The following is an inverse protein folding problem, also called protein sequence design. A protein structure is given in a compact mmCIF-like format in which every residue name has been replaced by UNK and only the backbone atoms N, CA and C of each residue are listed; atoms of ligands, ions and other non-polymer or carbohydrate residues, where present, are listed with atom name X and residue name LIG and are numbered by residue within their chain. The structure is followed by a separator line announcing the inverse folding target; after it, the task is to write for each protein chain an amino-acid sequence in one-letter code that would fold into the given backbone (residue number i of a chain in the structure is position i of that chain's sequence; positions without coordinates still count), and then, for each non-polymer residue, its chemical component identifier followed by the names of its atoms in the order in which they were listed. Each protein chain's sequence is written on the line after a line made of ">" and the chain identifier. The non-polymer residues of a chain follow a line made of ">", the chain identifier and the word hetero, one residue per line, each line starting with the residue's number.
data_IF_961300914325
#
_entry.id   IF_961300914325
#
_cell.length_a   1.000
_cell.length_b   1.000
_cell.length_c   1.000
_cell.angle_alpha   90.00
_cell.angle_beta   90.00
_cell.angle_gamma   90.00
#
_symmetry.space_group_name_H-M   'P 1'
#
loop_
_entity.id
_entity.type
_entity.pdbx_description
1 polymer ?
#
# COMPACT_ATOMS: atom_id res chain seq x y z
N UNK A 1 -8.24 -17.81 4.54
CA UNK A 1 -7.25 -17.97 5.47
C UNK A 1 -6.46 -19.10 5.52
N UNK A 2 -7.12 -20.19 5.83
CA UNK A 2 -6.37 -21.38 5.90
C UNK A 2 -5.31 -22.04 4.40
N UNK A 3 -6.01 -21.44 3.50
CA UNK A 3 -4.69 -21.51 2.82
C UNK A 3 -3.96 -21.16 2.33
N UNK A 4 -3.71 -19.56 3.20
CA UNK A 4 -2.81 -18.71 3.03
C UNK A 4 -1.34 -18.39 4.63
N UNK A 5 -2.22 -18.66 5.42
CA UNK A 5 -1.43 -18.16 6.49
C UNK A 5 -0.60 -19.58 6.75
N UNK A 6 -0.42 -20.92 6.22
CA UNK A 6 0.50 -21.49 6.08
C UNK A 6 1.69 -21.31 4.86
N UNK A 7 1.59 -20.25 4.10
CA UNK A 7 2.43 -19.88 3.00
C UNK A 7 2.86 -18.74 3.94
N UNK A 8 2.93 -17.54 4.52
CA UNK A 8 3.43 -16.30 5.69
C UNK A 8 4.68 -16.67 5.86
N UNK A 9 5.06 -18.02 6.41
CA UNK A 9 6.84 -18.07 7.12
C UNK A 9 7.35 -18.39 5.61
N UNK A 10 7.24 -18.43 4.53
CA UNK A 10 7.87 -18.68 3.81
C UNK A 10 8.04 -17.17 2.75
N UNK A 11 7.62 -16.68 3.29
CA UNK A 11 7.49 -14.95 2.28
C UNK A 11 8.35 -13.96 3.21
N UNK A 12 9.27 -13.25 2.22
CA UNK A 12 10.30 -12.07 2.56
C UNK A 12 9.29 -11.03 3.17
N UNK A 13 8.45 -11.05 1.94
CA UNK A 13 7.50 -10.03 1.70
C UNK A 13 5.77 -10.36 1.74
N UNK A 14 5.08 -9.27 2.05
CA UNK A 14 3.64 -9.53 1.82
C UNK A 14 2.65 -7.93 1.12
N UNK A 15 2.62 -7.48 0.33
CA UNK A 15 1.58 -6.49 0.26
C UNK A 15 0.14 -7.35 -0.49
N UNK A 16 -0.82 -6.38 0.64
CA UNK A 16 -1.91 -6.66 0.37
C UNK A 16 -3.15 -5.75 0.90
N UNK A 17 -4.39 -5.88 0.84
CA UNK A 17 -5.31 -4.87 0.74
C UNK A 17 -5.89 -5.14 2.42
N UNK A 18 -6.53 -4.30 2.98
CA UNK A 18 -7.19 -3.95 4.17
C UNK A 18 -8.12 -4.91 4.37
N UNK A 19 -8.72 -5.42 3.79
CA UNK A 19 -9.69 -6.72 4.07
C UNK A 19 -9.32 -7.74 4.46
N UNK A 20 -7.74 -8.38 3.41
CA UNK A 20 -7.38 -9.27 3.21
C UNK A 20 -6.72 -9.33 4.59
N UNK A 21 -5.79 -8.28 4.88
CA UNK A 21 -5.48 -8.47 6.18
C UNK A 21 -5.71 -8.30 7.41
N UNK A 22 -7.09 -7.96 7.26
CA UNK A 22 -7.82 -7.61 8.70
C UNK A 22 -8.46 -9.62 8.73
N UNK A 23 -8.95 -10.16 7.83
CA UNK A 23 -9.29 -11.55 7.48
C UNK A 23 -8.16 -12.48 7.94
N UNK A 24 -7.16 -11.96 7.76
CA UNK A 24 -6.07 -13.04 7.92
C UNK A 24 -5.74 -12.92 9.62
N UNK A 25 -5.59 -11.70 10.08
CA UNK A 25 -5.36 -11.79 11.85
C UNK A 25 -6.49 -11.68 12.64
N UNK A 26 -7.58 -12.31 12.03
CA UNK A 26 -8.93 -11.98 13.05
C UNK A 26 -9.20 -10.13 13.37
N UNK A 27 -9.07 -9.08 12.84
CA UNK A 27 -9.36 -7.82 13.18
C UNK A 27 -10.24 -7.52 11.86
N UNK A 28 -11.53 -7.33 11.87
CA UNK A 28 -12.20 -6.69 10.60
C UNK A 28 -11.69 -5.17 10.34
N UNK A 29 -11.13 -4.62 8.95
CA UNK A 29 -10.48 -3.61 9.09
C UNK A 29 -11.09 -3.41 7.66
N UNK A 30 -11.77 -2.06 7.24
CA UNK A 30 -11.82 -1.52 6.16
C UNK A 30 -11.81 0.22 6.06
N UNK A 31 -11.44 0.58 5.14
CA UNK A 31 -11.61 2.10 4.54
C UNK A 31 -12.22 2.17 3.47
N UNK A 32 -13.60 2.92 3.44
CA UNK A 32 -14.38 3.22 2.40
C UNK A 32 -13.93 4.29 1.70
N UNK A 33 -12.93 5.29 1.72
CA UNK A 33 -12.67 6.09 0.71
C UNK A 33 -11.19 6.52 0.78
N UNK A 34 -10.78 7.40 -0.37
CA UNK A 34 -9.26 8.40 -0.08
C UNK A 34 -9.70 9.19 1.22
N UNK A 35 -10.58 9.66 1.44
CA UNK A 35 -10.92 10.33 3.01
C UNK A 35 -11.27 10.56 3.82
N UNK A 36 -11.79 9.21 4.33
CA UNK A 36 -12.12 8.48 5.44
C UNK A 36 -11.18 8.42 6.40
N UNK A 37 -11.95 8.36 7.67
CA UNK A 37 -11.16 8.50 8.75
C UNK A 37 -10.45 7.11 8.99
N UNK A 38 -8.97 7.59 9.11
CA UNK A 38 -7.98 5.69 8.99
C UNK A 38 -8.06 5.64 10.45
N UNK A 39 -7.79 4.49 11.34
CA UNK A 39 -7.49 4.34 12.61
C UNK A 39 -6.08 3.26 12.27
N UNK A 40 -4.96 4.61 11.67
CA UNK A 40 -3.63 3.83 11.88
C UNK A 40 -2.91 3.23 12.59
N UNK A 41 -3.63 3.71 13.90
CA UNK A 41 -2.62 2.46 14.95
C UNK A 41 -3.36 1.10 14.59
N UNK A 42 -4.72 0.96 14.56
CA UNK A 42 -4.82 -0.66 13.97
C UNK A 42 -4.53 -1.62 12.61
N UNK A 43 -4.09 -0.19 11.89
CA UNK A 43 -3.87 -0.72 10.92
C UNK A 43 -1.64 -1.34 10.47
N UNK A 44 -1.09 -0.26 11.40
CA UNK A 44 0.50 -1.03 12.30
C UNK A 44 0.09 -2.15 12.61
N UNK A 45 -0.75 -2.20 13.79
CA UNK A 45 -1.49 -3.31 14.78
C UNK A 45 -1.26 -4.58 13.58
N UNK A 46 -2.30 -4.52 13.01
CA UNK A 46 -2.40 -5.63 12.04
C UNK A 46 -1.10 -6.38 10.82
N UNK A 47 -0.61 -5.08 10.52
CA UNK A 47 0.95 -5.05 9.63
C UNK A 47 1.66 -5.82 10.69
N UNK A 48 2.08 -5.25 11.80
CA UNK A 48 3.01 -6.34 12.50
C UNK A 48 2.64 -7.61 13.07
N UNK A 49 1.07 -7.95 12.69
CA UNK A 49 0.50 -9.11 13.23
C UNK A 49 0.80 -10.16 12.20
N UNK A 50 0.70 -9.43 10.83
CA UNK A 50 1.36 -10.53 9.85
C UNK A 50 2.72 -10.75 9.88
N UNK A 51 3.89 -9.70 10.44
CA UNK A 51 4.93 -10.10 10.48
C UNK A 51 4.93 -11.44 11.42
N UNK A 52 4.26 -10.87 13.09
CA UNK A 52 4.43 -12.24 14.04
C UNK A 52 3.49 -13.55 13.15
N UNK A 53 3.16 -13.63 12.54
CA UNK A 53 3.10 -14.97 11.81
C UNK A 53 3.56 -15.76 10.84
N UNK A 54 4.46 -14.62 10.73
CA UNK A 54 5.63 -15.57 9.72
C UNK A 54 6.17 -14.99 8.34
N UNK A 55 5.75 -13.72 8.19
CA UNK A 55 6.51 -12.69 6.74
C UNK A 55 7.70 -12.49 7.65
N UNK A 56 8.69 -12.77 7.39
CA UNK A 56 10.59 -12.05 7.66
C UNK A 56 10.91 -11.03 7.50
N UNK A 57 10.80 -10.07 6.66
CA UNK A 57 11.04 -8.90 5.79
C UNK A 57 9.86 -7.59 6.21
N UNK A 58 8.99 -7.45 5.38
CA UNK A 58 8.07 -6.52 4.98
C UNK A 58 6.94 -6.82 5.15
N UNK A 59 5.60 -6.35 5.59
CA UNK A 59 4.06 -6.53 5.15
C UNK A 59 3.83 -5.26 5.23
N UNK A 60 3.19 -5.24 4.05
CA UNK A 60 2.51 -3.87 3.53
C UNK A 60 1.10 -4.04 3.60
N UNK A 61 0.12 -2.99 4.08
CA UNK A 61 -0.92 -3.22 3.50
C UNK A 61 -1.57 -1.92 3.04
N UNK A 62 -2.03 -1.66 2.07
CA UNK A 62 -2.58 -0.57 1.39
C UNK A 62 -4.22 -0.52 1.55
N UNK A 63 -4.74 0.87 1.49
CA UNK A 63 -6.14 1.17 1.47
C UNK A 63 -6.37 2.41 0.20
N UNK A 64 -7.49 2.59 0.13
CA UNK A 64 -8.05 4.04 -0.89
C UNK A 64 -7.41 5.65 -0.05
N UNK A 65 -6.75 5.52 1.29
CA UNK A 65 -6.21 6.43 2.05
C UNK A 65 -4.86 6.68 1.72
N UNK A 66 -4.29 5.20 1.59
CA UNK A 66 -3.22 5.16 2.19
C UNK A 66 -2.23 4.17 2.16
N UNK A 67 -1.06 3.57 2.62
CA UNK A 67 -0.83 2.22 3.32
C UNK A 67 -0.12 2.44 4.59
N UNK A 68 0.38 0.96 5.29
CA UNK A 68 0.97 1.14 6.11
C UNK A 68 2.12 0.02 6.16
N UNK A 69 3.06 -0.07 6.85
CA UNK A 69 4.32 -1.01 6.54
C UNK A 69 4.79 -1.43 7.69
N UNK A 70 4.99 -2.76 7.85
CA UNK A 70 5.42 -3.27 9.39
C UNK A 70 7.11 -4.06 9.05
N UNK A 71 7.96 -3.87 9.65
CA UNK A 71 9.24 -4.67 9.95
C UNK A 71 9.61 -5.77 10.70
N UNK A 72 10.54 -6.64 10.18
CA UNK A 72 10.87 -7.75 11.37
C UNK A 72 11.44 -6.94 12.47
N UNK A 73 11.64 -6.05 12.92
CA UNK A 73 12.21 -4.76 14.21
C UNK A 73 11.20 -4.38 14.14
N UNK A 74 10.55 -4.50 13.93
CA UNK A 74 9.01 -3.59 14.86
C UNK A 74 8.80 -2.45 14.52
N UNK A 75 9.69 -1.54 13.64
CA UNK A 75 9.59 -0.33 12.72
C UNK A 75 8.15 -0.81 11.87
N UNK A 76 7.52 0.61 12.15
CA UNK A 76 6.81 0.63 11.06
C UNK A 76 6.41 2.22 10.18
N UNK A 77 5.59 2.16 9.19
CA UNK A 77 5.71 3.12 8.20
C UNK A 77 4.21 3.93 8.12
N UNK A 78 3.93 4.70 7.26
CA UNK A 78 3.04 5.53 6.89
C UNK A 78 3.02 6.56 5.65
N UNK A 79 1.79 5.98 4.80
CA UNK A 79 1.97 6.71 3.67
C UNK A 79 0.96 6.80 3.10
N UNK A 80 0.43 7.99 3.10
CA UNK A 80 -1.06 8.73 2.56
C UNK A 80 -1.03 8.54 1.36
N UNK A 81 -2.01 8.70 0.56
CA UNK A 81 -2.52 8.64 -1.19
C UNK A 81 -2.40 9.73 -1.40
N UNK A 82 -2.15 9.94 -2.97
CA UNK A 82 -1.87 11.16 -3.60
C UNK A 82 -3.31 12.06 -3.81
N UNK A 83 -3.21 13.14 -3.29
CA UNK A 83 -4.73 13.74 -3.66
C UNK A 83 -4.97 13.95 -5.04
N UNK A 84 -5.34 12.88 -5.65
CA UNK A 84 -6.00 12.85 -6.85
C UNK A 84 -7.36 13.51 -6.76
N UNK A 85 -7.49 14.38 -7.94
CA UNK A 85 -8.82 15.25 -8.13
C UNK A 85 -9.83 14.22 -8.83
N UNK A 86 -11.12 14.17 -8.10
CA UNK A 86 -12.37 13.33 -8.79
C UNK A 86 -12.39 13.44 -9.89
N UNK A 87 -11.81 14.41 -10.87
CA UNK A 87 -12.23 14.82 -12.33
C UNK A 87 -11.03 14.13 -12.88
N UNK A 88 -9.97 13.51 -12.29
CA UNK A 88 -9.00 12.79 -12.93
C UNK A 88 -9.13 11.56 -12.90
N UNK A 89 -9.67 10.89 -12.04
CA UNK A 89 -10.04 9.04 -11.44
C UNK A 89 -11.39 8.80 -12.77
N UNK A 90 -11.01 8.22 -13.59
CA UNK A 90 -11.37 7.53 -14.51
C UNK A 90 -11.80 5.67 -14.52
N UNK A 91 -11.30 4.99 -13.65
CA UNK A 91 -11.70 3.90 -12.96
C UNK A 91 -10.47 3.30 -12.15
N UNK A 92 -10.98 2.15 -11.03
CA UNK A 92 -10.01 1.91 -9.45
C UNK A 92 -9.72 0.76 -9.79
N UNK A 93 -9.81 -0.22 -11.28
CA UNK A 93 -9.41 -1.38 -11.43
C UNK A 93 -8.00 -1.60 -11.68
N UNK A 94 -7.10 -2.28 -10.73
CA UNK A 94 -5.94 -2.79 -11.03
C UNK A 94 -4.69 -1.77 -9.96
N UNK A 95 -5.63 -1.12 -9.46
CA UNK A 95 -4.86 0.07 -8.59
C UNK A 95 -4.32 -0.70 -7.27
N UNK A 96 -4.14 -1.47 -6.97
CA UNK A 96 -4.01 -2.35 -6.10
C UNK A 96 -2.59 -2.79 -6.54
N UNK A 97 -2.94 -3.79 -8.01
CA UNK A 97 -1.70 -4.35 -8.43
C UNK A 97 -0.48 -3.49 -8.52
N UNK A 98 -1.09 -2.48 -8.88
CA UNK A 98 -0.28 -1.08 -9.17
C UNK A 98 0.51 -0.72 -8.01
N UNK A 99 -0.10 -0.66 -6.83
CA UNK A 99 0.73 -0.41 -5.71
C UNK A 99 1.56 -1.31 -4.88
N UNK A 100 0.85 -2.53 -5.63
CA UNK A 100 1.93 -3.28 -5.21
C UNK A 100 3.20 -3.93 -6.25
N UNK A 101 3.38 -3.89 -7.52
CA UNK A 101 4.32 -3.08 -8.46
C UNK A 101 5.41 -2.11 -8.05
N UNK A 102 4.60 -0.72 -7.65
CA UNK A 102 5.37 0.08 -6.83
C UNK A 102 6.41 0.07 -5.91
N UNK A 103 5.99 -0.73 -5.18
CA UNK A 103 6.60 -0.92 -3.13
C UNK A 103 7.66 -2.55 -4.16
N UNK A 104 7.25 -3.27 -5.10
CA UNK A 104 8.60 -4.16 -5.09
C UNK A 104 9.71 -4.23 -5.97
N UNK A 105 8.91 -2.66 -6.95
CA UNK A 105 10.39 -2.48 -7.40
C UNK A 105 11.10 -1.38 -6.86
N UNK A 106 10.70 -0.90 -5.68
CA UNK A 106 11.50 -0.04 -4.40
C UNK A 106 12.09 -1.06 -3.77
N UNK A 107 11.58 -1.99 -3.44
CA UNK A 107 12.61 -3.39 -2.83
C UNK A 107 13.42 -4.10 -3.60
N UNK A 108 13.06 -4.50 -4.59
CA UNK A 108 14.21 -4.40 -5.83
C UNK A 108 15.68 -3.76 -6.09
N UNK A 109 14.87 -2.58 -6.19
CA UNK A 109 16.61 -1.21 -5.87
C UNK A 109 16.82 -0.92 -4.86
N UNK A 110 16.30 -1.63 -3.52
CA UNK A 110 17.44 -1.48 -2.60
C UNK A 110 16.47 -0.08 -1.39
N UNK A 111 15.73 0.38 -1.74
CA UNK A 111 15.24 1.43 -1.56
C UNK A 111 14.86 1.77 -0.15
N UNK A 112 14.59 2.62 0.80
CA UNK A 112 14.51 2.49 2.19
C UNK A 112 13.00 2.71 1.72
N UNK A 113 12.44 1.78 3.28
CA UNK A 113 10.93 1.49 2.73
C UNK A 113 9.95 2.67 2.19
N UNK A 114 10.33 3.71 3.14
CA UNK A 114 9.44 5.09 2.76
C UNK A 114 9.47 4.97 1.47
N UNK A 115 10.11 5.21 0.56
CA UNK A 115 10.46 5.60 -0.40
C UNK A 115 9.84 4.55 -1.39
N UNK A 116 9.63 3.43 -1.31
CA UNK A 116 8.85 2.20 -1.77
C UNK A 116 7.47 2.17 -1.71
N UNK A 117 6.90 2.85 -0.48
CA UNK A 117 5.60 2.90 -0.47
C UNK A 117 4.78 4.58 -0.63
N UNK A 118 6.10 5.62 -1.06
CA UNK A 118 5.50 6.77 -1.92
C UNK A 118 5.94 6.29 -3.51
N UNK A 119 6.65 5.48 -3.93
CA UNK A 119 6.30 5.13 -5.00
C UNK A 119 4.89 4.23 -5.26
N UNK A 120 4.64 2.94 -4.22
CA UNK A 120 3.76 2.70 -4.28
C UNK A 120 1.90 3.12 -4.70
N UNK A 121 1.74 4.58 -3.86
CA UNK A 121 0.73 5.42 -4.21
C UNK A 121 1.09 5.94 -5.29
N UNK A 122 1.95 6.11 -5.54
CA UNK A 122 2.30 7.01 -7.33
C UNK A 122 1.86 6.40 -8.17
N UNK A 123 2.00 4.96 -7.87
CA UNK A 123 1.94 4.30 -9.16
C UNK A 123 0.23 3.94 -8.81
N UNK A 124 -0.09 3.05 -8.16
CA UNK A 124 -1.61 3.79 -7.89
C UNK A 124 -2.44 4.81 -8.40
N UNK A 125 -2.07 6.00 -7.95
CA UNK A 125 -2.38 7.23 -8.57
C UNK A 125 -2.17 7.50 -9.94
N UNK A 126 -1.37 7.08 -10.28
CA UNK A 126 -1.56 7.37 -11.88
C UNK A 126 -2.38 5.85 -12.85
N UNK A 127 -2.49 4.79 -12.01
CA UNK A 127 -3.31 3.73 -12.87
C UNK A 127 -4.67 4.37 -12.60
N UNK A 128 -5.11 4.98 -11.38
CA UNK A 128 -6.84 4.83 -11.45
C UNK A 128 -7.25 6.63 -12.03
N UNK A 129 -6.40 7.20 -12.86
CA UNK A 129 -6.01 8.18 -13.61
C UNK A 129 -5.80 7.97 -15.67
N UNK A 130 -5.82 6.18 -15.58
CA UNK A 130 -6.41 5.77 -16.98
C UNK A 130 -7.54 5.15 -16.95
N UNK A 131 -8.27 5.28 -18.23
CA UNK A 131 -9.42 4.10 -18.40
C UNK A 131 -8.96 2.67 -18.81
N UNK A 132 -7.72 2.03 -18.59
CA UNK A 132 -7.22 0.75 -18.16
C UNK A 132 -6.43 0.61 -17.47
N UNK A 133 -6.63 -0.95 -17.35
CA UNK A 133 -6.02 -1.56 -15.72
C UNK A 133 -4.61 -1.55 -15.43
N UNK A 134 -3.60 -1.29 -16.24
CA UNK A 134 -2.24 -1.75 -16.18
C UNK A 134 -1.35 -0.94 -16.79
N UNK A 135 -1.94 -0.47 -17.99
CA UNK A 135 -1.08 0.41 -18.97
C UNK A 135 -1.01 2.15 -18.52
N UNK A 136 0.26 2.75 -19.53
CA UNK A 136 0.55 3.67 -19.57
C UNK A 136 0.99 4.44 -17.54
N UNK A 137 1.61 3.82 -16.98
CA UNK A 137 2.63 4.50 -15.93
C UNK A 137 3.79 4.61 -16.37
N UNK A 138 4.42 6.27 -16.43
CA UNK A 138 5.57 6.73 -16.80
C UNK A 138 6.42 6.01 -15.38
N UNK A 139 7.95 6.27 -15.96
CA UNK A 139 8.90 6.20 -15.37
C UNK A 139 9.07 6.28 -14.03
N UNK A 140 9.03 5.81 -12.98
CA UNK A 140 9.32 5.97 -11.29
C UNK A 140 9.57 7.46 -11.73
N UNK A 141 10.47 8.43 -11.60
CA UNK A 141 11.18 9.39 -11.69
C UNK A 141 10.05 10.62 -11.77
N UNK A 142 9.23 10.26 -13.30
CA UNK A 142 8.04 11.31 -13.63
C UNK A 142 6.49 10.97 -12.77
N UNK A 143 6.45 9.63 -12.26
CA UNK A 143 5.58 9.22 -11.16
C UNK A 143 5.88 9.98 -10.13
N UNK A 144 6.28 9.72 -9.40
CA UNK A 144 6.83 9.80 -8.31
C UNK A 144 6.88 12.26 -8.22
N UNK A 145 7.50 12.59 -9.39
CA UNK A 145 7.36 14.09 -9.66
C UNK A 145 5.81 14.31 -9.69
N UNK A 146 4.96 14.07 -10.27
CA UNK A 146 3.42 13.89 -10.98
C UNK A 146 3.18 13.53 -9.09
N UNK A 147 3.08 13.12 -8.94
CA UNK A 147 2.75 12.89 -7.61
C UNK A 147 3.02 13.76 -6.29
N UNK A 148 4.39 14.02 -5.77
CA UNK A 148 4.74 15.12 -5.47
C UNK A 148 3.83 16.13 -5.57
N UNK A 149 3.65 16.91 -7.12
CA UNK A 149 3.14 18.22 -7.32
C UNK A 149 1.33 17.77 -6.48
N UNK A 150 0.88 16.66 -7.10
CA UNK A 150 -0.52 16.44 -6.34
C UNK A 150 -0.37 16.74 -4.69
N UNK A 151 0.05 16.18 -4.13
CA UNK A 151 0.49 15.99 -2.62
C UNK A 151 0.01 14.71 -2.17
N UNK A 152 0.41 14.63 -0.86
CA UNK A 152 0.06 13.44 -0.14
C UNK A 152 -1.27 13.22 0.45
N UNK A 153 -2.23 13.02 0.74
CA UNK A 153 -3.31 12.95 2.40
C UNK A 153 -2.06 12.36 3.55
N UNK A 154 -2.40 12.91 4.64
CA UNK A 154 -2.29 13.21 6.17
C UNK A 154 -2.11 11.99 7.27
N UNK A 155 -1.28 11.58 7.74
CA UNK A 155 -1.03 10.22 8.44
C UNK A 155 -1.43 10.12 10.06
N UNK A 156 -1.37 11.14 10.04
CA UNK A 156 -1.12 12.00 11.70
C UNK A 156 -2.42 11.84 12.45
N UNK A 157 -3.35 11.41 12.08
CA UNK A 157 -4.58 10.64 13.04
C UNK A 157 -3.99 9.01 13.65
#
# INVERSE_FOLDING_TARGET
>A
KALVLPCLPYLSSIIINESEAGALVDIPFKVDGADSDVDWRTMELIASKLITLGVSQLAVIHTPAGCVAADSTGKTWRQGSVKVPLSQIKGTSGAGDAFAAGVVYGIHQAWPVQDCLELGVATAAHNIQSDKTAADIAQYETTLSQSRSLGYRSTSK
#
